data_IF_928462451577
#
_entry.id   IF_928462451577
#
_cell.length_a   1.000
_cell.length_b   1.000
_cell.length_c   1.000
_cell.angle_alpha   90.00
_cell.angle_beta   90.00
_cell.angle_gamma   90.00
#
_symmetry.space_group_name_H-M   'P 1'
#
loop_
_entity.id
_entity.type
_entity.pdbx_description
1 polymer ?
#
# COMPACT_ATOMS: atom_id res chain seq x y z
N UNK A 1 -34.29 -6.22 -25.44
CA UNK A 1 -33.14 -5.88 -25.57
C UNK A 1 -32.68 -4.92 -24.49
N UNK A 2 -31.57 -5.94 -23.42
CA UNK A 2 -31.32 -4.78 -22.42
C UNK A 2 -30.31 -4.19 -22.98
N UNK A 3 -30.73 -2.76 -22.95
CA UNK A 3 -29.13 -1.54 -23.21
C UNK A 3 -28.11 -2.17 -22.03
N UNK A 4 -27.19 -2.43 -22.51
CA UNK A 4 -25.72 -2.80 -21.83
C UNK A 4 -25.41 -1.09 -21.44
N UNK A 5 -25.14 -0.46 -20.15
CA UNK A 5 -25.29 0.85 -19.49
C UNK A 5 -23.49 0.15 -19.43
N UNK A 6 -23.00 1.25 -19.95
CA UNK A 6 -21.46 1.41 -20.26
C UNK A 6 -20.50 1.74 -18.64
N UNK A 7 -21.62 2.52 -17.88
CA UNK A 7 -21.17 2.28 -16.32
C UNK A 7 -20.92 0.93 -16.11
N UNK A 8 -21.25 -0.26 -16.42
CA UNK A 8 -20.93 -1.38 -15.84
C UNK A 8 -20.04 -1.89 -16.76
N UNK A 9 -19.44 -1.56 -17.66
CA UNK A 9 -18.14 -2.05 -18.12
C UNK A 9 -17.06 -1.08 -17.51
N UNK A 10 -17.03 0.10 -16.89
CA UNK A 10 -15.56 0.29 -16.41
C UNK A 10 -14.80 -0.42 -15.59
N UNK A 11 -15.68 -1.11 -14.64
CA UNK A 11 -14.57 -1.74 -13.19
C UNK A 11 -14.44 -3.18 -14.33
N UNK A 12 -15.09 -3.73 -15.07
CA UNK A 12 -14.74 -4.83 -16.01
C UNK A 12 -13.61 -4.13 -16.77
N UNK A 13 -13.32 -3.16 -17.17
CA UNK A 13 -12.45 -2.58 -18.48
C UNK A 13 -11.02 -2.29 -17.39
N UNK A 14 -11.38 -1.68 -16.21
CA UNK A 14 -9.91 -1.92 -14.94
C UNK A 14 -9.38 -2.48 -14.71
N UNK A 15 -10.04 -3.44 -14.58
CA UNK A 15 -9.55 -4.80 -14.25
C UNK A 15 -8.82 -5.86 -15.27
N UNK A 16 -9.33 -5.30 -16.23
CA UNK A 16 -8.60 -6.27 -17.19
C UNK A 16 -7.23 -5.06 -17.94
N UNK A 17 -7.17 -4.13 -17.44
CA UNK A 17 -6.29 -2.90 -17.98
C UNK A 17 -4.87 -3.36 -15.87
N UNK A 18 -5.31 -3.87 -15.35
CA UNK A 18 -4.65 -4.08 -14.48
C UNK A 18 -3.66 -5.64 -14.35
N UNK A 19 -3.94 -6.48 -15.24
CA UNK A 19 -3.78 -7.76 -15.09
C UNK A 19 -2.46 -7.42 -16.29
N UNK A 20 -2.13 -6.26 -17.09
CA UNK A 20 -1.24 -5.89 -17.77
C UNK A 20 0.14 -6.11 -17.05
N UNK A 21 0.69 -5.53 -16.08
CA UNK A 21 1.55 -5.11 -15.81
C UNK A 21 2.74 -5.15 -14.65
N UNK A 22 1.70 -6.69 -14.54
CA UNK A 22 3.19 -7.57 -13.98
C UNK A 22 3.94 -8.66 -14.33
N UNK A 23 5.16 -7.25 -15.37
CA UNK A 23 6.18 -7.87 -15.13
C UNK A 23 7.31 -7.79 -14.05
N UNK A 24 7.85 -8.76 -13.81
CA UNK A 24 8.83 -8.97 -12.84
C UNK A 24 10.24 -9.10 -13.64
N UNK A 25 10.84 -7.86 -13.85
CA UNK A 25 12.18 -7.81 -14.03
C UNK A 25 12.98 -8.21 -13.18
N UNK A 26 13.25 -9.67 -13.47
CA UNK A 26 14.47 -10.76 -13.23
C UNK A 26 15.67 -9.95 -13.48
N UNK A 27 16.62 -8.52 -13.11
CA UNK A 27 17.63 -8.15 -13.06
C UNK A 27 18.84 -8.92 -12.69
N UNK A 28 19.30 -9.88 -13.31
CA UNK A 28 20.57 -10.94 -13.34
C UNK A 28 21.51 -10.40 -12.85
N UNK A 29 22.09 -9.62 -12.09
CA UNK A 29 23.06 -9.06 -11.73
C UNK A 29 23.62 -10.39 -10.75
N UNK A 30 24.03 -11.75 -11.53
CA UNK A 30 24.80 -12.88 -10.93
C UNK A 30 26.36 -12.17 -9.96
N UNK A 31 26.21 -11.64 -8.73
CA UNK A 31 27.52 -11.78 -8.30
C UNK A 31 27.14 -12.82 -6.76
N UNK A 32 26.59 -13.91 -7.08
CA UNK A 32 26.39 -15.38 -6.22
C UNK A 32 26.72 -15.07 -4.53
N UNK A 33 25.38 -14.60 -4.59
CA UNK A 33 24.42 -14.50 -3.27
C UNK A 33 23.28 -15.10 -3.59
N UNK A 34 22.54 -15.85 -3.50
CA UNK A 34 21.94 -16.42 -3.38
C UNK A 34 20.98 -15.77 -1.89
N UNK A 35 20.06 -14.52 -2.15
CA UNK A 35 19.10 -13.94 -1.11
C UNK A 35 18.08 -14.77 -0.62
N UNK A 36 18.77 -16.14 0.03
CA UNK A 36 17.44 -17.47 0.26
C UNK A 36 16.90 -16.38 1.28
N UNK A 37 15.31 -16.68 1.70
CA UNK A 37 14.92 -16.19 2.59
C UNK A 37 14.45 -14.36 2.58
N UNK A 38 14.58 -14.01 1.75
CA UNK A 38 14.56 -12.36 1.61
C UNK A 38 12.64 -12.13 1.30
N UNK A 39 11.73 -11.61 2.35
CA UNK A 39 10.70 -11.38 1.96
C UNK A 39 10.57 -9.37 1.44
N UNK A 40 10.32 -9.44 0.46
CA UNK A 40 10.46 -7.92 -0.33
C UNK A 40 8.94 -7.28 0.80
N UNK A 41 9.18 -5.71 -0.02
CA UNK A 41 7.72 -4.80 0.38
C UNK A 41 7.40 -4.91 2.12
N UNK A 42 8.24 -5.37 3.00
CA UNK A 42 7.95 -5.77 4.57
C UNK A 42 7.48 -4.24 5.12
N UNK A 43 7.64 -3.20 4.82
CA UNK A 43 6.82 -2.15 5.08
C UNK A 43 5.67 -1.86 4.68
N UNK A 44 4.90 -2.76 4.09
CA UNK A 44 3.11 -2.55 3.27
C UNK A 44 2.48 -3.10 4.09
N UNK A 45 3.04 -3.97 5.36
CA UNK A 45 2.38 -4.81 6.53
C UNK A 45 2.61 -3.68 7.83
N UNK A 46 3.01 -2.27 7.53
CA UNK A 46 3.39 -0.98 8.68
C UNK A 46 1.93 -0.55 8.65
N UNK A 47 0.89 -0.40 9.95
CA UNK A 47 -0.13 0.13 10.10
C UNK A 47 -0.16 2.18 10.45
N UNK A 48 -0.45 2.58 8.99
CA UNK A 48 -0.59 4.14 9.08
C UNK A 48 -1.52 4.53 10.25
N UNK A 49 -2.30 3.74 10.41
CA UNK A 49 -3.68 4.47 11.56
C UNK A 49 -2.78 4.25 12.62
N UNK A 50 -2.67 5.24 13.92
CA UNK A 50 -2.34 5.05 14.95
C UNK A 50 -3.93 4.34 15.48
N UNK A 51 -5.07 4.65 15.42
CA UNK A 51 -6.24 4.14 15.89
C UNK A 51 -5.87 2.39 15.41
N UNK A 52 -5.70 1.78 14.23
CA UNK A 52 -4.93 0.42 13.94
C UNK A 52 -4.61 -0.11 15.04
N UNK A 53 -2.77 0.70 15.38
CA UNK A 53 -1.78 0.33 15.79
C UNK A 53 -2.29 0.22 17.36
N UNK A 54 -3.20 1.15 17.80
CA UNK A 54 -3.54 0.80 19.13
C UNK A 54 -4.44 -0.02 19.89
N UNK A 55 -4.91 -0.51 18.57
CA UNK A 55 -6.16 -2.18 18.27
C UNK A 55 -5.17 -3.39 18.13
N UNK A 56 -3.62 -2.98 17.81
CA UNK A 56 -2.77 -4.27 17.68
C UNK A 56 -3.64 -4.71 16.38
N UNK A 57 -3.97 -3.75 15.34
CA UNK A 57 -3.89 -4.35 13.94
C UNK A 57 -5.50 -4.76 13.86
N UNK A 58 -6.72 -5.27 15.04
CA UNK A 58 -7.75 -5.86 14.70
C UNK A 58 -8.93 -4.79 14.56
N UNK A 59 -8.65 -4.11 13.33
CA UNK A 59 -9.40 -3.21 12.80
C UNK A 59 -10.38 -3.14 11.00
N UNK A 60 -10.01 -4.53 11.15
CA UNK A 60 -10.49 -5.11 9.28
C UNK A 60 -11.85 -4.81 9.43
N UNK A 61 -12.70 -5.21 11.07
CA UNK A 61 -14.17 -5.23 10.57
C UNK A 61 -14.61 -3.64 11.01
N UNK A 62 -14.02 -3.09 11.10
CA UNK A 62 -14.18 -1.33 11.14
C UNK A 62 -15.20 -0.73 9.65
N UNK A 63 -15.96 -0.23 9.90
CA UNK A 63 -16.50 0.55 8.31
C UNK A 63 -16.24 1.98 8.76
N UNK A 64 -16.21 2.58 7.82
CA UNK A 64 -16.28 4.10 7.16
C UNK A 64 -14.95 4.68 7.52
N UNK A 65 -14.69 5.11 6.40
CA UNK A 65 -13.47 6.37 6.58
C UNK A 65 -12.62 6.11 5.14
N UNK A 66 -11.89 6.89 4.85
CA UNK A 66 -10.62 6.75 4.41
C UNK A 66 -9.34 5.80 4.41
N UNK A 67 -9.04 5.32 5.99
CA UNK A 67 -8.45 4.74 6.54
C UNK A 67 -9.14 3.40 6.19
N UNK A 68 -9.99 2.99 6.13
CA UNK A 68 -10.57 1.56 5.23
C UNK A 68 -9.04 1.46 3.72
N UNK A 69 -9.19 2.05 3.09
CA UNK A 69 -8.17 1.92 1.98
C UNK A 69 -6.59 0.95 2.41
N UNK A 70 -6.48 1.31 3.87
CA UNK A 70 -5.17 0.51 3.95
C UNK A 70 -5.41 -1.18 4.65
N UNK A 71 -6.54 -0.97 5.10
CA UNK A 71 -6.94 -2.46 5.94
C UNK A 71 -7.86 -3.38 5.30
N UNK A 72 -9.11 -2.95 5.41
CA UNK A 72 -10.31 -3.56 3.88
C UNK A 72 -10.89 -2.70 3.36
N UNK A 73 -10.91 -2.52 2.30
CA UNK A 73 -11.48 -1.45 1.21
C UNK A 73 -12.74 -1.22 1.14
N UNK A 74 -13.34 -2.80 1.40
CA UNK A 74 -14.87 -2.64 1.32
C UNK A 74 -15.52 -1.63 3.20
N UNK A 75 -14.94 -1.30 3.66
CA UNK A 75 -15.27 -0.52 4.63
C UNK A 75 -15.67 0.65 4.89
N UNK A 76 -15.37 1.40 3.30
CA UNK A 76 -15.47 2.56 2.77
C UNK A 76 -16.63 2.59 2.33
N UNK A 77 -17.02 1.57 1.76
CA UNK A 77 -18.40 1.30 0.98
C UNK A 77 -20.06 1.96 1.20
N UNK A 78 -19.67 2.51 2.34
CA UNK A 78 -20.92 3.01 3.22
C UNK A 78 -20.50 4.49 3.45
N UNK A 79 -19.15 5.10 2.95
CA UNK A 79 -18.79 6.20 3.31
C UNK A 79 -20.08 7.53 2.32
N UNK A 80 -19.83 8.25 3.31
CA UNK A 80 -21.12 9.59 2.66
C UNK A 80 -19.67 11.02 2.60
N UNK A 81 -20.20 11.28 1.19
CA UNK A 81 -19.07 12.37 1.55
C UNK A 81 -17.89 12.22 0.79
N UNK A 82 -17.15 13.11 1.78
CA UNK A 82 -15.64 12.85 1.53
C UNK A 82 -14.95 12.91 3.01
N UNK A 83 -13.86 11.53 2.82
CA UNK A 83 -13.15 11.36 4.20
C UNK A 83 -11.69 11.47 3.98
N UNK A 84 -10.60 12.18 4.75
CA UNK A 84 -9.43 12.33 4.49
C UNK A 84 -8.51 11.53 5.31
N UNK A 85 -7.70 10.92 5.64
CA UNK A 85 -6.83 10.54 6.44
C UNK A 85 -5.58 10.93 6.24
N UNK A 86 -4.46 11.32 7.10
CA UNK A 86 -3.18 11.32 7.30
C UNK A 86 -2.90 11.26 8.39
N UNK A 87 -1.38 10.58 8.54
CA UNK A 87 -0.82 9.45 9.44
C UNK A 87 0.71 9.51 8.95
N UNK A 88 1.48 9.81 10.34
CA UNK A 88 2.76 10.26 10.19
C UNK A 88 3.05 9.45 11.31
N UNK A 89 4.30 8.15 11.22
CA UNK A 89 4.69 7.61 12.45
C UNK A 89 6.08 7.61 12.57
N UNK A 90 7.16 7.79 13.01
CA UNK A 90 8.46 8.05 13.50
C UNK A 90 8.84 6.68 14.50
N UNK A 91 9.60 6.04 13.74
CA UNK A 91 9.87 4.44 13.65
C UNK A 91 11.23 4.41 14.62
N UNK A 92 11.87 3.17 14.75
CA UNK A 92 12.77 3.07 15.53
C UNK A 92 13.86 3.50 14.68
N UNK A 93 15.55 3.80 14.82
CA UNK A 93 16.76 3.94 13.79
C UNK A 93 16.39 5.41 12.67
N UNK A 94 15.24 6.16 13.21
CA UNK A 94 15.39 7.62 12.32
C UNK A 94 14.42 6.89 11.06
N UNK A 95 13.58 5.70 11.15
CA UNK A 95 13.14 5.17 9.94
C UNK A 95 11.12 5.67 10.33
N UNK A 96 10.79 6.91 9.11
CA UNK A 96 9.56 7.65 9.24
C UNK A 96 8.46 6.96 8.36
N UNK A 97 7.09 6.85 8.60
CA UNK A 97 6.12 6.07 7.46
C UNK A 97 5.24 7.54 6.89
N UNK A 98 5.01 8.00 6.18
CA UNK A 98 4.06 8.74 5.88
C UNK A 98 2.75 8.24 5.06
N UNK A 99 1.46 8.00 5.24
CA UNK A 99 0.86 8.15 4.77
C UNK A 99 -0.96 9.14 4.34
N UNK A 100 -1.56 8.75 3.47
CA UNK A 100 -2.40 9.77 3.32
C UNK A 100 -3.18 8.87 2.10
N UNK A 101 -4.72 9.47 2.91
CA UNK A 101 -5.69 8.29 1.98
C UNK A 101 -6.61 9.02 2.09
N UNK A 102 -7.69 9.34 0.57
CA UNK A 102 -8.28 10.19 0.11
C UNK A 102 -9.51 9.46 -0.39
N UNK A 103 -10.69 9.53 0.42
CA UNK A 103 -12.08 9.05 0.11
C UNK A 103 -13.14 9.57 -0.71
N UNK A 104 -14.21 9.08 -1.93
CA UNK A 104 -14.91 10.19 -2.33
C UNK A 104 -16.15 9.46 -2.39
N UNK A 105 -17.07 9.50 -1.52
CA UNK A 105 -18.79 8.77 -1.87
C UNK A 105 -19.61 9.45 -2.79
N UNK A 106 -19.71 8.52 -4.44
CA UNK A 106 -20.49 9.19 -5.25
C UNK A 106 -21.60 7.65 -5.45
N UNK A 107 -22.57 8.40 -5.85
CA UNK A 107 -23.46 7.49 -6.23
C UNK A 107 -23.43 5.96 -7.55
N UNK A 108 -22.57 5.68 -7.55
CA UNK A 108 -21.67 4.25 -8.25
C UNK A 108 -20.91 3.62 -6.45
N UNK A 109 -20.76 3.84 -6.24
CA UNK A 109 -20.21 3.58 -4.73
C UNK A 109 -18.90 4.69 -4.37
N UNK A 110 -17.81 3.99 -3.57
CA UNK A 110 -16.65 4.78 -3.02
C UNK A 110 -15.35 4.41 -3.67
N UNK A 111 -14.50 5.61 -3.99
CA UNK A 111 -13.87 5.68 -4.59
C UNK A 111 -12.32 6.06 -3.99
N UNK A 112 -11.70 5.79 -3.72
CA UNK A 112 -10.36 5.93 -2.97
C UNK A 112 -9.44 5.82 -3.50
N UNK A 113 -8.04 6.80 -3.19
CA UNK A 113 -6.61 7.17 -3.66
C UNK A 113 -5.84 7.07 -2.15
N UNK A 114 -4.68 5.95 -2.24
CA UNK A 114 -3.79 6.10 -1.43
C UNK A 114 -2.24 6.27 -1.83
N UNK A 115 -1.80 6.92 -0.54
CA UNK A 115 -0.64 7.02 -0.46
C UNK A 115 0.55 6.78 0.31
N UNK A 116 1.54 5.72 0.54
CA UNK A 116 2.32 5.31 1.44
C UNK A 116 3.95 5.61 1.07
N UNK A 117 4.68 6.02 1.99
CA UNK A 117 5.98 6.43 1.45
C UNK A 117 6.77 6.04 3.29
N UNK A 118 7.98 5.60 2.63
CA UNK A 118 9.01 5.12 4.17
C UNK A 118 9.98 6.08 3.88
N UNK A 119 10.53 6.72 4.58
CA UNK A 119 12.40 6.73 4.40
C UNK A 119 12.64 6.03 5.71
N UNK A 120 13.77 5.22 5.68
CA UNK A 120 14.75 3.96 6.35
C UNK A 120 16.06 5.09 7.04
N UNK A 121 16.09 6.38 6.50
CA UNK A 121 17.07 7.29 6.91
C UNK A 121 18.36 7.31 6.27
N UNK A 122 19.08 7.34 7.10
CA UNK A 122 21.01 7.20 6.27
C UNK A 122 21.49 6.00 7.06
N UNK A 123 21.85 5.39 5.84
CA UNK A 123 22.43 4.13 5.80
C UNK A 123 24.23 4.33 5.60
N UNK A 124 25.00 3.22 6.54
CA UNK A 124 26.38 2.97 5.99
C UNK A 124 26.35 1.66 5.01
N UNK A 125 26.66 2.54 3.82
CA UNK A 125 26.90 1.08 3.21
C UNK A 125 28.43 0.84 3.25
N UNK A 126 28.13 -0.76 2.95
CA UNK A 126 29.12 -1.81 2.97
C UNK A 126 29.92 -2.84 1.92
N UNK A 127 31.01 -3.09 1.83
CA UNK A 127 31.25 -3.95 0.77
C UNK A 127 32.00 -5.05 1.62
N UNK A 128 32.07 -6.20 1.12
CA UNK A 128 33.08 -7.44 1.56
C UNK A 128 34.93 -7.23 1.31
N UNK A 129 35.47 -7.14 1.78
CA UNK A 129 36.79 -6.97 1.72
C UNK A 129 37.56 -8.24 2.19
N UNK A 130 38.83 -8.21 1.63
CA UNK A 130 40.20 -9.19 2.43
C UNK A 130 40.85 -8.13 3.62
N UNK A 131 40.47 -7.25 3.86
CA UNK A 131 40.85 -6.44 5.31
C UNK A 131 40.51 -7.35 6.71
N UNK A 132 41.08 -6.79 7.80
CA UNK A 132 41.08 -8.04 8.88
C UNK A 132 39.48 -7.69 9.44
N UNK A 133 38.72 -6.85 9.22
CA UNK A 133 37.44 -6.91 9.53
C UNK A 133 36.40 -7.25 8.52
N UNK A 134 37.06 -7.86 7.68
CA UNK A 134 35.99 -8.46 6.50
C UNK A 134 35.72 -7.62 5.96
N UNK A 135 35.12 -6.36 5.74
CA UNK A 135 34.48 -5.37 5.23
C UNK A 135 35.48 -3.80 4.69
N UNK A 136 34.81 -3.24 4.09
CA UNK A 136 35.24 -1.89 3.95
C UNK A 136 33.80 -0.82 3.74
N UNK A 137 34.13 0.76 4.83
CA UNK A 137 32.52 1.39 4.62
C UNK A 137 32.62 1.77 3.50
N UNK A 138 31.43 1.66 2.69
CA UNK A 138 31.46 2.96 1.74
C UNK A 138 30.44 4.20 1.45
N UNK A 139 30.04 4.70 0.74
CA UNK A 139 28.62 5.60 0.49
C UNK A 139 27.70 5.76 1.72
N UNK A 140 27.44 6.99 2.37
CA UNK A 140 26.01 6.62 3.28
C UNK A 140 24.69 6.61 1.84
N UNK A 141 24.16 5.98 2.46
CA UNK A 141 22.67 6.30 1.26
C UNK A 141 21.66 6.05 2.10
N UNK A 142 20.30 6.69 1.63
CA UNK A 142 18.87 6.75 2.18
C UNK A 142 17.98 5.84 1.29
N UNK A 143 17.94 4.72 1.70
CA UNK A 143 16.77 4.00 1.14
C UNK A 143 15.46 4.37 1.39
N UNK A 144 14.56 4.44 0.29
CA UNK A 144 13.26 4.89 1.02
C UNK A 144 12.15 3.86 -0.12
N UNK A 145 10.83 3.73 0.00
CA UNK A 145 10.17 3.24 -1.30
C UNK A 145 8.88 3.91 -0.52
N UNK A 146 8.01 4.38 -1.83
CA UNK A 146 6.81 4.58 -1.67
C UNK A 146 5.29 4.04 -3.08
N UNK A 147 4.85 3.44 -2.20
CA UNK A 147 3.52 3.03 -2.69
C UNK A 147 2.24 4.06 -3.30
N UNK A 148 1.69 3.34 -4.18
CA UNK A 148 0.65 4.50 -4.48
C UNK A 148 -0.69 3.64 -4.61
N UNK A 149 -1.98 3.94 -4.19
CA UNK A 149 -3.27 2.79 -4.28
C UNK A 149 -4.02 3.50 -5.35
N UNK A 150 -5.00 2.70 -5.66
CA UNK A 150 -6.28 3.73 -5.48
C UNK A 150 -7.03 2.20 -5.18
N UNK A 151 -8.57 2.38 -4.71
CA UNK A 151 -9.62 2.05 -3.93
C UNK A 151 -10.87 1.86 -4.68
N UNK A 152 -11.69 0.80 -4.61
CA UNK A 152 -12.96 1.18 -5.43
C UNK A 152 -13.90 0.35 -4.07
N UNK A 153 -15.06 0.65 -3.37
CA UNK A 153 -15.55 -0.07 -2.77
C UNK A 153 -17.73 0.24 -3.05
N UNK A 154 -17.95 -0.92 -2.85
CA UNK A 154 -19.45 -0.79 -3.07
C UNK A 154 -20.07 -1.42 -2.25
N UNK A 155 -22.02 -1.36 -1.60
CA UNK A 155 -22.60 -2.32 -0.57
C UNK A 155 -23.31 -2.18 -2.17
N UNK A 156 -24.09 -3.85 -2.10
CA UNK A 156 -24.96 -4.27 -3.24
C UNK A 156 -26.00 -4.36 -1.71
N UNK A 157 -25.97 -4.46 -0.91
CA UNK A 157 -27.17 -4.90 0.02
C UNK A 157 -26.22 -3.77 1.39
N UNK A 158 -27.44 -3.75 2.45
CA UNK A 158 -27.13 -3.11 3.97
C UNK A 158 -26.17 -4.39 4.82
N UNK A 159 -26.26 -5.83 4.49
CA UNK A 159 -25.42 -6.41 4.92
C UNK A 159 -24.49 -6.96 4.40
N UNK A 160 -23.76 -6.38 3.22
CA UNK A 160 -22.76 -6.90 2.41
C UNK A 160 -21.98 -5.73 1.65
N UNK A 161 -20.92 -5.54 1.88
CA UNK A 161 -19.87 -4.99 1.10
C UNK A 161 -18.65 -5.30 0.54
N UNK A 162 -18.59 -5.14 -1.04
CA UNK A 162 -17.53 -5.53 -1.39
C UNK A 162 -16.13 -3.94 -1.81
N UNK A 163 -14.97 -4.88 -1.56
CA UNK A 163 -14.14 -3.56 -1.82
C UNK A 163 -12.66 -3.83 -2.50
N UNK A 164 -11.79 -3.22 -3.50
CA UNK A 164 -10.73 -3.75 -4.57
C UNK A 164 -10.24 -2.81 -3.92
N UNK A 165 -8.60 -2.77 -3.67
CA UNK A 165 -7.02 -1.99 -3.98
C UNK A 165 -6.49 -2.88 -4.38
N UNK A 166 -5.61 -1.74 -5.37
CA UNK A 166 -4.86 -1.96 -6.15
C UNK A 166 -3.62 -1.21 -5.81
N UNK A 167 -2.58 -1.36 -5.79
CA UNK A 167 -1.42 -0.60 -5.06
C UNK A 167 0.19 -1.06 -6.03
#
# INVERSE_FOLDING_TARGET
MKKLNIFNLIPVLMLTLLCSFVVAQDDGDDLGTDKLAQTGMKFLSFSPDARAAALGGAITAKTGGASSLFYNPAGMARLEGMNVVVGQTQWIADISYNAVGFAYASNAGVLGVSMMNVDYGDLQGTVRSTSESGYVDTEMFKPSATVLGLGYAFAPTDRFSVGLHVK
#
